data_IF_865963435575
#
_entry.id   IF_865963435575
#
_cell.length_a   1.000
_cell.length_b   1.000
_cell.length_c   1.000
_cell.angle_alpha   90.00
_cell.angle_beta   90.00
_cell.angle_gamma   90.00
#
_symmetry.space_group_name_H-M   'P 1'
#
loop_
_entity.id
_entity.type
_entity.pdbx_description
1 polymer ?
#
# COMPACT_ATOMS: atom_id res chain seq x y z
N UNK A 1 10.04 -5.77 -16.57
CA UNK A 1 10.67 -4.87 -15.58
C UNK A 1 9.82 -4.97 -14.47
N UNK A 2 9.97 -4.86 -13.23
CA UNK A 2 9.35 -4.65 -11.99
C UNK A 2 8.66 -3.15 -12.24
N UNK A 3 7.59 -2.70 -11.73
CA UNK A 3 7.78 -1.35 -11.60
C UNK A 3 8.08 -0.86 -10.40
N UNK A 4 8.70 0.34 -9.93
CA UNK A 4 9.34 1.13 -9.07
C UNK A 4 8.46 2.82 -9.07
N UNK A 5 8.55 3.23 -8.07
CA UNK A 5 7.59 4.63 -8.09
C UNK A 5 8.69 5.40 -6.74
N UNK A 6 8.74 6.39 -7.51
CA UNK A 6 9.70 7.73 -6.81
C UNK A 6 9.00 8.86 -6.27
N UNK A 7 8.99 8.85 -5.12
CA UNK A 7 8.12 9.98 -4.84
C UNK A 7 8.25 11.88 -5.05
N UNK A 8 7.55 12.62 -5.20
CA UNK A 8 7.96 13.97 -5.13
C UNK A 8 8.06 14.78 -4.23
N UNK A 9 9.05 15.08 -3.31
CA UNK A 9 9.45 15.84 -2.33
C UNK A 9 8.84 17.17 -2.03
N UNK A 10 8.47 17.90 -2.86
CA UNK A 10 7.67 19.32 -3.04
C UNK A 10 6.69 19.35 -2.28
N UNK A 11 5.93 20.17 -1.77
CA UNK A 11 4.67 20.41 -1.00
C UNK A 11 3.28 21.69 -1.74
N UNK A 12 4.10 22.09 -2.44
CA UNK A 12 3.41 22.79 -3.93
C UNK A 12 3.10 22.07 -5.04
N UNK A 13 1.94 22.28 -5.62
CA UNK A 13 1.88 22.03 -6.66
C UNK A 13 2.58 22.06 -8.12
N UNK A 14 3.25 23.14 -7.83
CA UNK A 14 3.82 23.65 -8.92
C UNK A 14 5.21 22.94 -9.33
N UNK A 15 6.22 22.77 -8.11
CA UNK A 15 7.38 21.95 -7.90
C UNK A 15 6.87 20.76 -8.07
N UNK A 16 6.19 20.12 -7.30
CA UNK A 16 5.91 18.32 -7.33
C UNK A 16 5.48 18.51 -8.93
N UNK A 17 4.95 19.23 -10.36
CA UNK A 17 4.79 19.31 -11.59
C UNK A 17 6.66 18.87 -11.92
N UNK A 18 7.20 19.61 -11.91
CA UNK A 18 8.66 19.63 -12.09
C UNK A 18 9.61 18.80 -12.12
N UNK A 19 9.77 17.85 -9.97
CA UNK A 19 9.88 17.09 -9.98
C UNK A 19 9.11 15.41 -10.81
N UNK A 20 7.95 15.67 -10.72
CA UNK A 20 7.44 14.47 -11.97
C UNK A 20 8.03 14.61 -13.17
N UNK A 21 7.74 15.71 -13.69
CA UNK A 21 8.93 15.28 -15.11
C UNK A 21 9.87 15.22 -15.26
N UNK A 22 10.83 15.68 -13.86
CA UNK A 22 12.21 14.51 -14.45
C UNK A 22 11.99 13.06 -13.44
N UNK A 23 11.47 12.62 -12.62
CA UNK A 23 11.21 11.31 -12.56
C UNK A 23 10.70 10.06 -13.37
N UNK A 24 9.64 10.77 -14.16
CA UNK A 24 9.38 9.92 -15.29
C UNK A 24 10.94 9.60 -16.14
N UNK A 25 11.65 10.75 -16.22
CA UNK A 25 12.49 9.88 -17.24
C UNK A 25 13.55 8.93 -16.52
N UNK A 26 13.60 8.54 -15.45
CA UNK A 26 14.29 7.39 -14.81
C UNK A 26 13.99 6.18 -15.79
N UNK A 27 13.04 5.81 -16.29
CA UNK A 27 12.49 4.53 -16.86
C UNK A 27 11.29 4.01 -17.48
N UNK A 28 11.05 3.85 -18.23
CA UNK A 28 9.09 3.28 -18.60
C UNK A 28 8.76 2.51 -17.26
N UNK A 29 9.54 1.60 -16.64
CA UNK A 29 8.53 1.14 -15.35
C UNK A 29 8.94 2.02 -14.27
N UNK A 30 8.82 3.52 -14.37
CA UNK A 30 8.91 4.10 -13.12
C UNK A 30 7.67 4.56 -13.18
N UNK A 31 6.86 4.47 -11.57
CA UNK A 31 5.83 5.32 -11.41
C UNK A 31 5.88 6.74 -10.54
N UNK A 32 5.30 7.98 -10.76
CA UNK A 32 5.77 9.26 -10.18
C UNK A 32 4.96 9.18 -8.83
N UNK A 33 5.33 8.96 -7.85
CA UNK A 33 4.30 9.10 -6.51
C UNK A 33 4.30 10.28 -6.02
N UNK A 34 2.86 10.42 -5.48
CA UNK A 34 1.85 11.92 -5.21
C UNK A 34 0.99 11.78 -4.44
N UNK A 35 1.05 12.32 -3.09
CA UNK A 35 0.37 12.31 -2.00
C UNK A 35 -1.43 13.05 -2.61
N UNK A 36 -2.10 12.67 -2.41
CA UNK A 36 -3.66 12.67 -2.47
C UNK A 36 -4.13 14.68 -2.23
N UNK A 37 -2.84 14.70 -1.38
CA UNK A 37 -2.94 16.14 -0.43
C UNK A 37 -2.03 16.73 0.11
N UNK A 38 -1.74 17.79 0.13
CA UNK A 38 -0.29 18.58 0.77
C UNK A 38 -0.29 18.52 1.91
N UNK A 39 0.63 18.91 2.55
CA UNK A 39 0.69 19.75 4.76
C UNK A 39 -0.77 20.27 4.66
N UNK A 40 -1.43 21.48 3.76
CA UNK A 40 -2.17 22.09 3.98
C UNK A 40 -3.48 21.45 4.17
N UNK A 41 -3.60 20.09 3.39
CA UNK A 41 -5.02 19.84 3.19
C UNK A 41 -5.61 20.43 1.69
N UNK A 42 -4.90 20.54 0.92
CA UNK A 42 -4.79 21.10 -0.80
C UNK A 42 -5.12 19.78 -1.39
N UNK A 43 -5.85 20.00 -2.20
CA UNK A 43 -6.13 18.59 -2.98
C UNK A 43 -5.12 18.19 -4.38
N UNK A 44 -4.40 17.80 -4.58
CA UNK A 44 -3.28 17.11 -5.68
C UNK A 44 -4.25 16.96 -7.19
N UNK A 45 -5.26 16.57 -6.97
CA UNK A 45 -6.22 16.11 -8.21
C UNK A 45 -5.79 16.64 -9.28
N UNK A 46 -6.22 18.21 -9.29
CA UNK A 46 -5.67 18.93 -10.77
C UNK A 46 -4.12 18.39 -11.32
N UNK A 47 -3.46 18.33 -10.36
CA UNK A 47 -2.15 17.86 -10.79
C UNK A 47 -1.94 16.92 -11.27
N UNK A 48 -2.72 15.56 -10.67
CA UNK A 48 -2.89 14.00 -11.21
C UNK A 48 -3.55 14.28 -12.43
N UNK A 49 -4.74 14.74 -12.70
CA UNK A 49 -5.17 15.05 -13.77
C UNK A 49 -4.01 15.30 -14.79
N UNK A 50 -3.76 16.30 -14.66
CA UNK A 50 -2.65 16.65 -16.21
C UNK A 50 -1.60 16.10 -16.24
N UNK A 51 -0.63 15.35 -15.33
CA UNK A 51 0.09 14.27 -15.56
C UNK A 51 -0.30 13.12 -16.45
N UNK A 52 -1.28 12.96 -15.72
CA UNK A 52 -1.89 11.50 -16.39
C UNK A 52 -2.63 11.87 -17.77
N UNK A 53 -2.85 12.69 -18.07
CA UNK A 53 -3.32 13.38 -19.58
C UNK A 53 -1.58 13.85 -19.97
N UNK A 54 -0.77 13.33 -19.62
CA UNK A 54 1.09 13.75 -20.14
C UNK A 54 1.03 12.25 -20.18
N UNK A 55 0.43 11.22 -19.95
CA UNK A 55 0.58 9.91 -19.88
C UNK A 55 1.71 9.33 -18.62
N UNK A 56 1.78 10.27 -18.03
CA UNK A 56 2.70 9.81 -16.86
C UNK A 56 2.20 8.69 -15.93
N UNK A 57 3.03 7.59 -15.80
CA UNK A 57 2.57 6.31 -14.94
C UNK A 57 2.49 7.32 -13.52
N UNK A 58 1.44 6.99 -12.70
CA UNK A 58 1.23 7.19 -11.10
C UNK A 58 1.10 6.31 -10.43
N UNK A 59 1.62 6.82 -9.13
CA UNK A 59 0.83 5.81 -7.56
C UNK A 59 0.76 7.14 -6.79
N UNK A 60 -0.41 7.22 -6.63
CA UNK A 60 -1.47 8.44 -5.95
C UNK A 60 -1.21 7.46 -4.25
N UNK A 61 -0.88 8.33 -3.67
CA UNK A 61 -0.32 7.85 -2.02
C UNK A 61 -1.17 8.24 -1.03
N UNK A 62 -0.92 8.05 0.16
CA UNK A 62 -1.77 8.75 1.24
C UNK A 62 -3.52 8.62 1.40
N UNK A 63 -4.03 7.76 0.52
CA UNK A 63 -5.68 7.78 0.28
C UNK A 63 -6.02 6.90 1.73
N UNK A 64 -7.24 7.53 1.89
CA UNK A 64 -7.55 6.89 3.32
C UNK A 64 -8.97 6.96 3.18
N UNK A 65 -9.82 7.31 2.25
CA UNK A 65 -11.39 7.72 2.41
C UNK A 65 -11.75 6.96 0.82
N UNK A 66 -12.93 6.07 0.91
CA UNK A 66 -13.63 5.83 -0.88
C UNK A 66 -13.58 7.16 -1.93
N UNK A 67 -14.28 8.26 -0.88
CA UNK A 67 -14.18 9.27 -1.88
C UNK A 67 -12.82 9.92 -2.51
N UNK A 68 -11.76 9.85 -1.90
CA UNK A 68 -10.13 10.21 -2.39
C UNK A 68 -10.25 8.89 -3.81
N UNK A 69 -10.64 7.62 -3.01
CA UNK A 69 -10.33 6.88 -4.86
C UNK A 69 -11.09 7.02 -5.78
N UNK A 70 -12.16 7.27 -5.42
CA UNK A 70 -13.26 7.85 -6.75
C UNK A 70 -12.69 9.03 -7.39
N UNK A 71 -12.21 10.09 -6.67
CA UNK A 71 -11.91 11.80 -7.44
C UNK A 71 -10.47 10.78 -7.88
N UNK A 72 -9.68 10.00 -7.91
CA UNK A 72 -8.87 9.74 -8.11
C UNK A 72 -9.00 8.92 -9.65
N UNK A 73 -9.81 8.00 -9.76
CA UNK A 73 -10.17 7.35 -10.53
C UNK A 73 -11.02 7.70 -11.89
N UNK A 74 -11.62 8.89 -11.47
CA UNK A 74 -12.53 9.61 -12.55
C UNK A 74 -11.51 10.66 -12.63
N UNK A 75 -10.14 11.17 -11.97
CA UNK A 75 -9.35 12.17 -12.75
C UNK A 75 -8.40 11.59 -13.80
N UNK A 76 -8.33 10.51 -13.96
CA UNK A 76 -6.62 9.96 -14.77
C UNK A 76 -7.49 9.43 -15.98
N UNK A 77 -6.64 9.65 -16.78
CA UNK A 77 -6.98 8.99 -18.11
C UNK A 77 -7.05 7.69 -18.13
N UNK A 78 -8.23 7.07 -19.00
CA UNK A 78 -8.14 5.24 -19.26
C UNK A 78 -7.07 4.93 -19.78
N UNK A 79 -6.39 4.14 -19.65
CA UNK A 79 -4.96 3.58 -20.10
C UNK A 79 -4.01 3.67 -19.73
N UNK A 80 -3.80 4.95 -19.08
CA UNK A 80 -2.71 5.22 -18.51
C UNK A 80 -2.57 4.91 -17.35
N UNK A 81 -1.24 3.81 -16.96
CA UNK A 81 -0.95 2.47 -15.44
C UNK A 81 -0.94 3.92 -14.34
N UNK A 82 -1.84 4.16 -13.53
CA UNK A 82 -1.98 4.23 -12.28
C UNK A 82 -2.20 3.32 -11.07
N UNK A 83 -1.63 3.56 -9.77
CA UNK A 83 -1.58 2.79 -8.56
C UNK A 83 -2.31 3.72 -7.23
N UNK A 84 -3.30 3.11 -7.31
CA UNK A 84 -3.88 4.08 -5.80
C UNK A 84 -3.59 3.51 -4.21
N UNK A 85 -3.03 3.77 -3.91
CA UNK A 85 -2.57 3.16 -2.41
C UNK A 85 -2.60 4.07 -1.05
N UNK A 86 -4.07 2.40 -1.07
CA UNK A 86 -4.67 2.57 0.41
C UNK A 86 -4.05 2.28 1.34
N UNK A 87 -4.01 3.18 2.53
CA UNK A 87 -3.06 2.90 3.34
C UNK A 87 -3.92 2.08 4.56
N UNK A 88 -4.40 1.49 3.99
CA UNK A 88 -5.39 0.21 5.04
C UNK A 88 -4.79 -0.52 6.21
N UNK A 89 -3.81 -0.77 6.72
CA UNK A 89 -2.67 -0.50 8.03
C UNK A 89 -2.89 0.89 8.58
N UNK A 90 -3.05 1.39 8.12
CA UNK A 90 -2.64 2.81 9.08
C UNK A 90 -4.60 3.24 9.70
N UNK A 91 -5.31 2.50 8.46
CA UNK A 91 -6.43 2.80 8.82
C UNK A 91 -7.32 1.86 10.41
N UNK A 92 -6.47 0.72 9.88
CA UNK A 92 -6.73 -0.26 11.31
C UNK A 92 -6.04 0.14 12.69
N UNK A 93 -4.97 1.06 12.32
CA UNK A 93 -4.12 1.73 13.36
C UNK A 93 -5.39 2.59 14.14
N UNK A 94 -6.07 2.71 13.44
CA UNK A 94 -7.28 3.93 14.10
C UNK A 94 -8.47 2.99 14.99
N UNK A 95 -8.53 1.82 14.59
CA UNK A 95 -9.37 1.09 15.22
C UNK A 95 -10.61 0.20 14.28
N UNK A 96 -10.57 1.17 13.35
CA UNK A 96 -11.64 0.84 11.86
C UNK A 96 -10.64 -0.53 11.15
N UNK A 97 -11.83 -1.23 10.84
CA UNK A 97 -11.79 -2.88 10.06
C UNK A 97 -11.70 -1.77 8.66
N UNK A 98 -10.60 -1.85 7.34
CA UNK A 98 -9.96 -1.57 6.22
C UNK A 98 -10.79 -2.16 5.43
N UNK A 99 -11.10 -3.56 5.34
CA UNK A 99 -11.73 -4.46 4.68
C UNK A 99 -12.82 -3.72 3.74
N UNK A 100 -14.11 -3.28 4.34
CA UNK A 100 -15.11 -2.83 3.78
C UNK A 100 -14.65 -2.08 2.80
N UNK A 101 -13.60 -0.79 3.23
CA UNK A 101 -13.34 0.59 2.44
C UNK A 101 -12.48 -0.33 1.12
N UNK A 102 -11.52 -1.47 1.60
CA UNK A 102 -10.69 -1.97 0.29
C UNK A 102 -11.77 -3.25 -0.61
N UNK A 103 -12.47 -3.54 -0.19
CA UNK A 103 -13.40 -4.29 -1.13
C UNK A 103 -14.30 -3.30 -2.13
N UNK A 104 -14.77 -2.01 -1.62
CA UNK A 104 -15.52 -1.02 -2.51
C UNK A 104 -13.91 -0.02 -3.39
N UNK A 105 -12.85 -0.31 -2.94
CA UNK A 105 -12.21 0.40 -3.61
C UNK A 105 -11.01 -0.39 -4.82
N UNK A 106 -11.21 -1.51 -4.60
CA UNK A 106 -11.20 -2.57 -5.36
C UNK A 106 -12.11 -2.38 -6.89
N UNK A 107 -13.40 -2.24 -6.80
CA UNK A 107 -14.36 -2.55 -7.73
C UNK A 107 -14.23 -0.62 -7.98
N UNK A 108 -14.02 0.51 -7.29
CA UNK A 108 -14.29 1.45 -8.53
C UNK A 108 -12.76 1.92 -9.47
N UNK A 109 -11.30 1.21 -8.77
CA UNK A 109 -10.43 1.36 -9.49
C UNK A 109 -10.68 0.28 -11.14
N UNK A 110 -10.78 -0.94 -10.32
CA UNK A 110 -11.26 -1.87 -11.31
C UNK A 110 -12.26 -1.47 -12.38
N UNK A 111 -13.35 -0.22 -12.26
CA UNK A 111 -13.93 0.36 -13.47
C UNK A 111 -13.48 0.94 -14.58
N UNK A 112 -12.60 1.41 -14.26
CA UNK A 112 -11.32 1.93 -15.40
C UNK A 112 -10.24 1.80 -15.63
N UNK A 113 -9.77 1.22 -17.21
CA UNK A 113 -8.65 0.57 -17.43
C UNK A 113 -7.82 0.88 -17.31
N UNK A 114 -5.99 0.30 -16.68
CA UNK A 114 -5.13 1.09 -16.75
C UNK A 114 -5.08 1.24 -14.89
N UNK A 115 -6.13 1.47 -14.22
CA UNK A 115 -5.94 2.15 -12.61
C UNK A 115 -6.06 0.67 -11.62
N UNK A 116 -5.09 0.65 -10.51
CA UNK A 116 -4.84 -0.52 -10.01
C UNK A 116 -5.04 -0.03 -8.36
N UNK A 117 -5.65 -1.22 -7.64
CA UNK A 117 -5.50 -0.74 -5.87
C UNK A 117 -4.54 -1.46 -5.56
N UNK A 118 -3.71 -0.60 -4.76
CA UNK A 118 -2.47 -1.16 -3.88
C UNK A 118 -2.78 -0.61 -2.76
N UNK A 119 -2.50 -2.14 -1.97
CA UNK A 119 -3.07 -1.93 -0.28
C UNK A 119 -1.41 -1.87 0.22
N UNK A 120 -1.45 -0.62 1.19
CA UNK A 120 -0.53 -0.17 1.11
C UNK A 120 -0.57 -0.29 2.92
N UNK A 121 0.82 0.36 3.90
CA UNK A 121 0.92 -0.07 4.93
C UNK A 121 0.53 -0.82 5.74
N UNK A 122 1.07 -2.35 5.15
CA UNK A 122 0.90 -3.96 5.51
C UNK A 122 1.62 -3.63 7.51
N UNK A 123 0.64 -4.56 7.69
CA UNK A 123 0.97 -4.33 9.66
C UNK A 123 1.75 -5.94 9.81
N UNK A 124 0.69 -7.04 9.09
CA UNK A 124 1.40 -8.40 9.22
C UNK A 124 1.13 -9.49 7.96
N UNK A 125 0.93 -10.85 8.44
CA UNK A 125 1.34 -11.30 6.99
C UNK A 125 -0.07 -11.79 6.65
N UNK A 126 -0.98 -12.05 7.78
CA UNK A 126 -2.93 -11.69 7.47
C UNK A 126 -3.31 -10.63 6.45
N UNK A 127 -2.36 -9.33 6.53
CA UNK A 127 -2.98 -8.25 5.47
C UNK A 127 -2.80 -9.08 4.33
N UNK A 128 -1.96 -10.19 3.56
CA UNK A 128 -1.49 -10.58 2.56
C UNK A 128 -2.28 -11.68 1.90
N UNK A 129 -2.95 -12.30 2.93
CA UNK A 129 -4.14 -12.80 2.84
C UNK A 129 -5.27 -12.23 2.20
N UNK A 130 -5.75 -11.26 3.12
CA UNK A 130 -6.66 -10.26 2.56
C UNK A 130 -6.16 -9.41 1.76
N UNK A 131 -5.57 -9.13 1.27
CA UNK A 131 -5.48 -8.26 0.41
C UNK A 131 -5.69 -8.96 -1.21
N UNK A 132 -4.98 -10.64 -1.07
CA UNK A 132 -5.80 -11.67 -2.05
C UNK A 132 -7.23 -11.75 -2.58
N UNK A 133 -7.78 -12.07 -1.25
CA UNK A 133 -8.95 -12.49 -0.88
C UNK A 133 -10.16 -11.30 -1.70
N UNK A 134 -9.69 -10.08 -1.24
CA UNK A 134 -10.48 -8.81 -1.90
C UNK A 134 -10.14 -8.83 -3.54
N UNK A 135 -9.36 -9.27 -4.17
CA UNK A 135 -8.25 -9.03 -5.51
C UNK A 135 -7.65 -7.95 -5.26
N UNK A 136 -7.10 -6.90 -4.80
CA UNK A 136 -6.43 -6.27 -4.78
C UNK A 136 -4.73 -6.57 -5.51
N UNK A 137 -4.36 -5.69 -6.62
CA UNK A 137 -3.71 -5.95 -7.30
C UNK A 137 -2.25 -6.05 -6.74
N UNK A 138 -2.01 -5.33 -6.07
CA UNK A 138 -1.25 -4.93 -5.34
C UNK A 138 -0.90 -4.89 -3.84
N UNK A 139 0.16 -5.25 -3.08
CA UNK A 139 0.27 -5.24 -1.76
C UNK A 139 1.68 -4.72 -1.29
N UNK A 140 2.51 -3.67 -0.59
CA UNK A 140 3.21 -3.29 -0.33
C UNK A 140 3.69 -3.68 1.07
N UNK A 141 4.54 -5.11 1.34
CA UNK A 141 5.00 -5.04 2.33
C UNK A 141 5.89 -4.75 3.29
N UNK A 142 6.71 -4.43 4.17
CA UNK A 142 7.94 -4.14 4.68
C UNK A 142 8.96 -5.99 5.12
N UNK A 143 9.72 -5.66 4.73
CA UNK A 143 10.81 -7.06 5.00
C UNK A 143 11.12 -8.37 6.12
N UNK A 144 10.03 -7.86 7.26
CA UNK A 144 9.32 -8.21 8.30
C UNK A 144 8.46 -9.00 8.21
N UNK A 145 7.49 -8.93 7.06
CA UNK A 145 6.35 -9.46 7.13
C UNK A 145 6.37 -10.18 5.79
N UNK A 146 7.31 -9.84 4.73
CA UNK A 146 8.08 -11.02 4.04
C UNK A 146 8.37 -12.34 4.24
N UNK A 147 9.11 -11.96 5.43
CA UNK A 147 9.96 -13.11 6.06
C UNK A 147 8.55 -13.96 7.03
N UNK A 148 8.10 -13.39 7.33
CA UNK A 148 6.21 -13.92 8.23
C UNK A 148 5.75 -14.96 6.92
N UNK A 149 5.77 -14.41 5.60
CA UNK A 149 4.85 -14.79 5.00
C UNK A 149 5.81 -16.38 4.25
N UNK A 150 7.33 -16.09 3.95
CA UNK A 150 7.88 -17.27 3.59
C UNK A 150 8.46 -18.41 4.64
N UNK A 151 8.43 -18.18 6.25
CA UNK A 151 8.28 -19.00 6.92
C UNK A 151 6.94 -19.55 7.67
N UNK A 152 6.16 -18.82 7.85
CA UNK A 152 4.60 -18.94 8.43
C UNK A 152 3.46 -19.37 7.57
N UNK A 153 3.68 -18.99 6.49
CA UNK A 153 2.44 -19.08 5.86
C UNK A 153 1.94 -20.79 5.45
N UNK A 154 1.17 -21.27 6.30
CA UNK A 154 0.63 -22.06 5.96
C UNK A 154 1.19 -23.58 6.72
N UNK A 155 1.69 -23.18 7.81
CA UNK A 155 2.13 -23.61 9.02
C UNK A 155 0.74 -24.12 9.69
N UNK A 156 1.07 -25.43 9.78
CA UNK A 156 -0.15 -26.04 10.98
C UNK A 156 -0.38 -25.57 12.60
N UNK A 157 -1.70 -24.90 12.65
CA UNK A 157 -1.67 -24.18 14.19
C UNK A 157 -1.58 -24.79 14.58
N UNK A 158 -2.33 -26.26 15.27
CA UNK A 158 -2.08 -26.92 16.06
C UNK A 158 -0.31 -26.87 16.14
N UNK A 159 0.69 -27.22 15.58
CA UNK A 159 2.34 -27.52 15.86
C UNK A 159 2.62 -26.10 16.62
N UNK A 160 2.13 -24.77 16.48
CA UNK A 160 2.15 -23.90 17.33
C UNK A 160 2.43 -23.44 18.44
N UNK A 161 1.23 -24.44 19.39
CA UNK A 161 1.33 -24.26 20.38
C UNK A 161 2.61 -25.28 21.36
N UNK A 162 2.76 -26.41 20.88
CA UNK A 162 4.14 -27.09 20.42
C UNK A 162 5.40 -26.23 21.13
N UNK A 163 5.11 -25.76 19.85
CA UNK A 163 6.73 -24.45 19.72
C UNK A 163 6.65 -23.08 20.78
N UNK A 164 5.44 -22.48 20.91
CA UNK A 164 5.67 -21.88 21.95
C UNK A 164 5.83 -22.40 22.96
N UNK A 165 5.57 -23.60 23.61
CA UNK A 165 6.03 -24.12 24.67
C UNK A 165 7.34 -24.27 25.00
N UNK A 166 7.89 -24.55 23.78
CA UNK A 166 9.69 -25.56 23.88
C UNK A 166 10.06 -23.55 23.97
N UNK A 167 9.58 -22.36 23.62
CA UNK A 167 10.12 -21.20 23.67
C UNK A 167 10.01 -21.12 24.71
N UNK A 168 9.34 -21.08 25.24
CA UNK A 168 8.73 -21.12 27.30
C UNK A 168 10.13 -21.53 28.08
N UNK A 169 10.17 -22.81 27.80
CA UNK A 169 10.92 -23.86 28.24
C UNK A 169 12.65 -23.34 28.07
N UNK A 170 12.87 -22.34 27.22
CA UNK A 170 14.27 -22.19 26.99
C UNK A 170 13.87 -20.88 27.56
N UNK A 171 13.32 -20.09 27.56
CA UNK A 171 13.70 -19.10 28.30
C UNK A 171 13.61 -18.96 29.93
N UNK A 172 12.72 -19.95 30.20
CA UNK A 172 12.99 -20.41 31.35
C UNK A 172 14.20 -20.89 32.03
N UNK A 173 15.07 -21.64 31.00
CA UNK A 173 16.72 -22.17 31.22
C UNK A 173 17.19 -21.06 31.50
N UNK A 174 16.89 -20.18 30.19
CA UNK A 174 18.32 -19.20 30.09
C UNK A 174 17.86 -18.29 31.14
N UNK A 175 16.64 -18.11 32.13
CA UNK A 175 16.56 -16.49 33.02
C UNK A 175 17.30 -17.59 34.36
N UNK A 176 17.58 -18.98 34.85
CA UNK A 176 18.46 -19.08 36.09
C UNK A 176 17.65 -19.17 37.17
N UNK A 177 15.92 -18.57 36.97
CA UNK A 177 15.22 -18.81 37.75
C UNK A 177 14.30 -20.64 38.05
N UNK A 178 14.06 -20.38 39.19
CA UNK A 178 13.44 -21.42 39.90
C UNK A 178 12.14 -20.87 40.68
N UNK A 179 11.06 -21.87 40.84
CA UNK A 179 9.85 -21.51 41.85
C UNK A 179 9.64 -22.73 42.57
N UNK A 180 10.41 -23.79 42.80
CA UNK A 180 10.93 -24.72 43.69
C UNK A 180 12.33 -24.73 44.43
#
# INVERSE_FOLDING_TARGET
>A
DASISFEVFADDLETMEKEAAILKQYGENVFVKIPIVNTKGESTIPLIKKLSADNVRLNVTAVYTIEQVKEITEAVTEGVPTYVSVFAGRIADTGVDPLPLMKEAVKVTHSKDGVKLLWASCRELFNVIQADEIGADIITCPADVVKKVNTNLGRDINELSVDTVKGFAKDIQSSGLSIL
#
